data_IF_308345102411
#
_entry.id   IF_308345102411
#
_cell.length_a   1.000
_cell.length_b   1.000
_cell.length_c   1.000
_cell.angle_alpha   90.00
_cell.angle_beta   90.00
_cell.angle_gamma   90.00
#
_symmetry.space_group_name_H-M   'P 1'
#
loop_
_entity.id
_entity.type
_entity.pdbx_description
1 polymer ?
#
# COMPACT_ATOMS: atom_id res chain seq x y z
N UNK A 1 21.38 13.06 -1.36
CA UNK A 1 21.41 13.30 -0.23
C UNK A 1 19.99 12.79 0.38
N UNK A 2 18.78 13.18 0.81
CA UNK A 2 17.90 12.47 1.28
C UNK A 2 17.79 11.32 1.68
N UNK A 3 17.89 10.00 0.29
CA UNK A 3 18.28 9.10 0.91
C UNK A 3 19.50 8.34 2.02
N UNK A 4 20.53 8.91 1.61
CA UNK A 4 21.79 9.07 3.15
C UNK A 4 21.46 9.53 4.44
N UNK A 5 20.64 11.00 4.50
CA UNK A 5 20.47 11.19 5.64
C UNK A 5 19.25 10.13 6.36
N UNK A 6 18.09 9.22 5.55
CA UNK A 6 17.41 9.02 6.32
C UNK A 6 18.09 7.61 6.52
N UNK A 7 19.13 6.97 5.83
CA UNK A 7 19.59 6.36 6.46
C UNK A 7 20.46 6.24 7.55
N UNK A 8 21.25 7.52 7.59
CA UNK A 8 21.96 8.12 8.82
C UNK A 8 20.48 8.37 10.11
N UNK A 9 19.68 7.48 10.17
CA UNK A 9 18.73 8.30 11.12
C UNK A 9 17.80 9.32 10.87
N UNK A 10 17.58 10.49 9.47
CA UNK A 10 16.73 11.50 9.65
C UNK A 10 15.55 10.55 9.45
N UNK A 11 14.37 11.13 10.34
CA UNK A 11 13.06 10.58 10.05
C UNK A 11 12.67 11.59 8.74
N UNK A 12 11.74 10.59 7.57
CA UNK A 12 11.42 11.73 6.63
C UNK A 12 9.58 11.12 6.61
N UNK A 13 9.23 11.94 6.59
CA UNK A 13 7.47 12.21 6.37
C UNK A 13 6.90 12.42 5.09
N UNK A 14 5.72 12.19 4.97
CA UNK A 14 4.83 12.42 3.73
C UNK A 14 3.28 12.57 4.13
N UNK A 15 2.36 13.58 3.56
CA UNK A 15 0.73 13.47 3.46
C UNK A 15 0.27 13.54 2.39
N UNK A 16 -0.85 13.12 1.80
CA UNK A 16 -1.50 13.00 0.34
C UNK A 16 -0.20 12.87 -0.37
N UNK A 17 -0.22 13.45 -1.62
CA UNK A 17 0.96 13.41 -2.63
C UNK A 17 2.35 12.78 -1.72
N UNK A 18 2.61 13.41 -0.59
CA UNK A 18 3.99 13.63 -0.50
C UNK A 18 3.73 12.38 0.68
N UNK A 19 2.85 11.49 0.87
CA UNK A 19 3.30 9.92 1.13
C UNK A 19 3.31 8.50 -0.11
N UNK A 20 2.42 9.32 -1.50
CA UNK A 20 2.52 8.70 -2.80
C UNK A 20 4.16 8.93 -3.25
N UNK A 21 4.37 9.62 -3.53
CA UNK A 21 5.69 9.93 -3.27
C UNK A 21 7.19 9.03 -2.89
N UNK A 22 6.76 8.47 -1.72
CA UNK A 22 7.58 7.64 -0.63
C UNK A 22 7.26 6.24 -1.17
N UNK A 23 7.06 5.84 -2.30
CA UNK A 23 6.37 4.21 -2.53
C UNK A 23 7.89 4.18 -3.96
N UNK A 24 7.75 2.71 -4.22
CA UNK A 24 8.39 2.58 -5.28
C UNK A 24 8.05 3.04 -6.70
N UNK A 25 6.85 2.42 -7.28
CA UNK A 25 5.85 2.93 -7.76
C UNK A 25 4.75 3.60 -7.76
N UNK A 26 4.71 4.89 -7.80
CA UNK A 26 3.32 6.20 -7.38
C UNK A 26 2.82 6.50 -8.25
N UNK A 27 1.67 5.77 -7.24
CA UNK A 27 -0.35 6.04 -8.46
C UNK A 27 -0.04 7.90 -8.57
N UNK A 28 0.28 8.04 -9.79
CA UNK A 28 0.34 9.67 -10.08
C UNK A 28 -1.45 9.60 -9.96
N UNK A 29 -2.58 9.00 -10.93
CA UNK A 29 -3.73 9.92 -11.42
C UNK A 29 -4.83 8.09 -11.95
N UNK A 30 -5.58 8.38 -12.05
CA UNK A 30 -6.42 7.34 -12.55
C UNK A 30 -7.63 7.25 -11.68
N UNK A 31 -8.83 6.59 -11.94
CA UNK A 31 -10.03 6.15 -10.99
C UNK A 31 -10.50 5.37 -11.68
N UNK A 32 -11.01 3.90 -10.87
CA UNK A 32 -12.01 3.73 -10.87
C UNK A 32 -12.52 2.41 -10.26
N UNK A 33 -13.70 2.30 -10.12
CA UNK A 33 -14.38 1.70 -8.89
C UNK A 33 -14.11 -0.37 -9.13
N UNK A 34 -14.42 -0.72 -10.00
CA UNK A 34 -13.97 -2.11 -10.18
C UNK A 34 -12.34 -2.29 -10.96
N UNK A 35 -11.34 -3.57 -10.80
CA UNK A 35 -9.59 -3.54 -10.82
C UNK A 35 -10.08 -3.66 -12.40
N UNK A 36 -9.36 -2.85 -13.38
CA UNK A 36 -8.97 -3.03 -14.18
C UNK A 36 -7.81 -2.54 -15.11
N UNK A 37 -6.94 -3.37 -15.95
CA UNK A 37 -6.00 -3.36 -16.66
C UNK A 37 -5.68 -1.84 -17.28
N UNK A 38 -4.56 -1.05 -16.63
CA UNK A 38 -4.01 -0.19 -17.11
C UNK A 38 -4.82 1.25 -17.07
N UNK A 39 -5.94 1.29 -16.46
CA UNK A 39 -6.72 2.17 -15.49
C UNK A 39 -6.40 3.17 -14.62
N UNK A 40 -5.11 3.40 -14.47
CA UNK A 40 -4.14 3.67 -13.34
C UNK A 40 -2.58 3.77 -14.12
N UNK A 41 -2.51 5.71 -14.14
CA UNK A 41 -1.28 5.79 -14.26
C UNK A 41 0.07 5.74 -13.36
N UNK A 42 0.84 5.07 -13.17
CA UNK A 42 1.42 5.27 -12.50
C UNK A 42 3.56 5.76 -12.67
N UNK A 43 4.42 6.00 -11.54
CA UNK A 43 5.30 6.54 -12.02
C UNK A 43 6.59 6.34 -11.31
N UNK A 44 7.92 6.53 -11.41
CA UNK A 44 8.81 6.86 -10.59
C UNK A 44 8.38 6.97 -9.33
N UNK A 45 8.15 7.10 -8.04
CA UNK A 45 8.23 7.89 -6.69
C UNK A 45 9.73 7.47 -6.55
N UNK A 46 10.02 8.52 -5.07
CA UNK A 46 11.69 8.61 -4.56
C UNK A 46 12.09 6.98 -3.52
N UNK A 47 11.19 5.97 -3.61
CA UNK A 47 11.88 4.91 -3.04
C UNK A 47 12.60 4.81 -1.84
N UNK A 48 11.57 5.74 -1.17
CA UNK A 48 11.98 5.52 0.83
C UNK A 48 11.50 4.41 0.69
N UNK A 49 10.21 3.45 0.60
CA UNK A 49 9.84 2.48 0.53
C UNK A 49 10.39 1.49 -0.87
N UNK A 50 11.13 0.66 -0.76
CA UNK A 50 10.94 -0.27 -1.69
C UNK A 50 9.75 -1.49 -1.97
N UNK A 51 9.52 -1.47 -2.69
CA UNK A 51 8.20 -2.79 -3.04
C UNK A 51 7.28 -2.32 -2.23
N UNK A 52 6.98 -1.26 -2.28
CA UNK A 52 5.53 -0.87 -1.90
C UNK A 52 4.95 0.04 -2.70
N UNK A 53 3.82 0.31 -3.16
CA UNK A 53 2.69 0.78 -3.36
C UNK A 53 2.00 2.35 -2.78
N UNK A 54 1.88 3.21 -2.74
CA UNK A 54 1.05 4.19 -1.70
C UNK A 54 -0.10 4.83 -2.81
N UNK A 55 -1.15 4.62 -1.91
CA UNK A 55 -2.89 5.04 -2.09
C UNK A 55 -3.07 5.90 -1.22
N UNK A 56 -3.96 7.04 -1.43
CA UNK A 56 -4.29 8.44 0.07
C UNK A 56 -5.56 8.59 -0.34
N UNK A 57 -5.96 9.04 0.84
CA UNK A 57 -7.39 9.34 1.06
C UNK A 57 -8.29 8.25 0.27
N UNK A 58 -7.69 6.90 0.84
CA UNK A 58 -8.03 5.43 0.26
C UNK A 58 -9.91 5.47 0.72
N UNK A 59 -10.10 5.04 1.70
CA UNK A 59 -11.72 4.77 1.75
C UNK A 59 -12.38 6.23 1.48
N UNK A 60 -11.79 7.46 1.51
CA UNK A 60 -12.83 8.20 1.39
C UNK A 60 -13.54 8.41 -0.31
N UNK A 61 -12.05 8.24 -0.97
CA UNK A 61 -12.78 8.02 -2.43
C UNK A 61 -12.91 6.35 -2.90
N UNK A 62 -12.98 5.64 -1.85
CA UNK A 62 -13.30 4.24 -3.05
C UNK A 62 -12.20 3.65 -3.77
N UNK A 63 -11.11 3.84 -2.92
CA UNK A 63 -9.68 3.35 -3.96
C UNK A 63 -9.44 2.28 -4.41
N UNK A 64 -10.02 1.48 -3.70
CA UNK A 64 -9.56 -0.24 -3.70
C UNK A 64 -9.78 -0.27 -4.70
N UNK A 65 -10.68 0.14 -6.08
CA UNK A 65 -10.24 -0.96 -7.58
C UNK A 65 -9.34 -0.58 -7.96
N UNK A 66 -9.54 0.76 -7.49
CA UNK A 66 -7.85 1.46 -8.49
C UNK A 66 -6.43 0.76 -7.53
N UNK A 67 -6.35 0.50 -6.52
CA UNK A 67 -5.49 -0.03 -5.92
C UNK A 67 -5.23 -1.40 -6.13
N UNK A 68 -6.37 -2.14 -6.18
CA UNK A 68 -5.77 -3.74 -6.92
C UNK A 68 -5.61 -3.58 -7.88
N UNK A 69 -6.01 -2.79 -9.07
CA UNK A 69 -5.42 -2.48 -10.87
C UNK A 69 -3.98 -2.30 -10.65
N UNK A 70 -3.61 -1.71 -9.71
CA UNK A 70 -2.03 -1.40 -9.96
C UNK A 70 -0.96 -2.51 -8.98
N UNK A 71 -2.23 -2.77 -8.05
CA UNK A 71 -0.99 -4.22 -7.60
C UNK A 71 -1.29 -5.66 -8.33
N UNK A 72 -2.24 -5.72 -9.21
CA UNK A 72 -2.44 -6.94 -10.43
C UNK A 72 -1.06 -6.46 -11.17
N UNK A 73 -0.79 -5.26 -11.78
CA UNK A 73 0.32 -5.09 -12.47
C UNK A 73 1.38 -4.90 -12.10
N UNK A 74 1.63 -5.38 -10.50
CA UNK A 74 3.30 -5.31 -9.76
C UNK A 74 2.39 -6.08 -8.59
N UNK A 75 2.57 -7.48 -9.30
CA UNK A 75 1.64 -8.46 -7.67
C UNK A 75 3.12 -8.59 -6.96
N UNK A 76 4.66 -7.86 -7.28
CA UNK A 76 5.78 -8.33 -5.82
C UNK A 76 5.65 -6.84 -5.08
N UNK A 77 4.83 -5.80 -5.41
CA UNK A 77 4.60 -4.81 -4.64
C UNK A 77 3.63 -5.30 -3.63
N UNK A 78 3.64 -4.83 -2.41
CA UNK A 78 2.72 -4.14 -1.41
C UNK A 78 1.48 -3.31 -1.47
N UNK A 79 0.33 -2.71 -1.77
CA UNK A 79 -0.52 -2.37 -1.94
C UNK A 79 -1.29 -1.55 -0.54
N UNK A 80 -0.65 -0.46 -0.46
CA UNK A 80 -1.13 -0.06 0.93
C UNK A 80 -2.01 1.47 0.81
N UNK A 81 -3.19 1.35 1.33
CA UNK A 81 -3.63 2.20 1.21
C UNK A 81 -4.40 2.80 2.52
N UNK A 82 -4.24 4.30 2.19
CA UNK A 82 -4.17 5.30 3.59
C UNK A 82 -5.40 5.68 3.86
N UNK A 83 -6.51 5.92 4.82
CA UNK A 83 -7.20 6.76 4.98
C UNK A 83 -6.74 7.94 5.25
N UNK A 84 -7.60 9.16 5.78
CA UNK A 84 -7.25 10.58 6.05
C UNK A 84 -7.11 10.39 7.28
N UNK A 85 -6.18 11.53 8.09
CA UNK A 85 -6.13 11.27 9.52
C UNK A 85 -5.28 9.89 9.58
N UNK A 86 -4.90 9.35 9.11
CA UNK A 86 -4.26 8.01 9.64
C UNK A 86 -2.38 7.85 9.10
N UNK A 87 -2.02 7.66 9.36
CA UNK A 87 -0.35 7.29 8.82
C UNK A 87 -0.09 5.66 9.56
N UNK A 88 0.91 5.85 8.34
CA UNK A 88 1.92 4.29 8.78
C UNK A 88 3.20 4.87 9.00
N UNK A 89 3.48 4.33 10.39
CA UNK A 89 4.78 4.55 10.84
C UNK A 89 5.85 3.61 10.88
N UNK A 90 7.07 3.85 9.96
CA UNK A 90 7.67 2.48 10.00
C UNK A 90 9.31 2.56 10.37
N UNK A 91 9.56 1.48 10.91
CA UNK A 91 11.10 1.55 11.35
C UNK A 91 11.45 -0.09 11.25
N UNK A 92 12.70 -0.19 10.20
CA UNK A 92 12.97 -0.91 9.78
C UNK A 92 11.43 -1.79 8.73
N UNK A 93 11.58 -2.80 8.54
CA UNK A 93 10.29 -3.85 8.07
C UNK A 93 8.81 -3.94 8.99
N UNK A 94 8.78 -3.38 10.28
CA UNK A 94 7.96 -3.50 10.57
C UNK A 94 7.33 -1.78 10.88
N UNK A 95 6.14 -1.50 10.38
CA UNK A 95 5.10 -1.06 10.63
C UNK A 95 4.06 -0.70 11.58
N UNK A 96 3.37 0.21 11.85
CA UNK A 96 2.31 0.21 12.86
C UNK A 96 1.30 1.57 12.69
N UNK A 97 0.07 1.42 12.74
CA UNK A 97 -1.03 2.19 12.68
C UNK A 97 -1.20 3.29 13.26
N UNK A 98 -1.04 4.59 13.04
CA UNK A 98 -1.92 5.28 13.67
C UNK A 98 -2.39 6.58 13.33
N UNK A 99 -3.62 7.12 14.22
CA UNK A 99 -4.46 8.18 13.97
C UNK A 99 -5.86 7.36 13.64
N UNK A 100 -6.95 8.46 13.24
CA UNK A 100 -8.10 7.63 13.46
C UNK A 100 -8.82 7.11 12.35
N UNK A 101 -8.70 6.43 11.23
CA UNK A 101 -8.75 5.82 10.11
C UNK A 101 -8.32 4.61 10.22
N UNK A 102 -8.19 3.56 8.84
CA UNK A 102 -7.25 2.48 8.83
C UNK A 102 -6.27 2.51 7.65
N UNK A 103 -5.49 1.59 7.80
CA UNK A 103 -4.48 1.05 6.65
C UNK A 103 -4.55 -0.14 5.93
N UNK A 104 -5.28 -0.23 5.18
CA UNK A 104 -5.61 -1.28 3.83
C UNK A 104 -4.09 -1.61 3.28
N UNK A 105 -4.12 -3.01 3.59
CA UNK A 105 -3.12 -3.61 2.88
C UNK A 105 -3.66 -4.45 1.97
N UNK A 106 -3.29 -4.28 0.71
CA UNK A 106 -3.03 -5.04 -1.00
C UNK A 106 -2.00 -6.19 -1.19
N UNK A 107 -2.23 -6.83 -0.95
CA UNK A 107 -0.98 -8.17 -1.42
C UNK A 107 -1.53 -9.13 -2.40
N UNK A 108 -0.67 -9.09 -3.48
CA UNK A 108 -1.01 -10.07 -5.18
C UNK A 108 -0.07 -10.98 -5.35
N UNK A 109 0.58 -10.26 -4.10
CA UNK A 109 2.10 -11.98 -4.72
C UNK A 109 1.18 -13.25 -3.82
N UNK A 110 0.36 -13.21 -3.22
CA UNK A 110 0.17 -14.43 -3.06
C UNK A 110 -1.31 -15.50 -4.14
N UNK A 111 -1.29 -14.39 -4.74
CA UNK A 111 -2.65 -14.33 -5.69
C UNK A 111 -2.24 -15.35 -7.17
N UNK A 112 -3.45 -16.42 -6.74
CA UNK A 112 -3.90 -17.62 -7.26
C UNK A 112 -4.15 -17.88 -9.10
N UNK A 113 -4.58 -16.36 -9.00
CA UNK A 113 -4.92 -15.81 -10.84
C UNK A 113 -4.72 -14.58 -10.79
N UNK A 114 -3.99 -13.72 -12.03
CA UNK A 114 -4.31 -12.69 -11.75
C UNK A 114 -3.77 -12.23 -13.78
N UNK A 115 -4.86 -12.15 -14.28
CA UNK A 115 -4.87 -11.53 -15.68
C UNK A 115 -4.63 -9.66 -16.12
N UNK A 116 -3.94 -9.28 -15.02
CA UNK A 116 -4.49 -7.69 -14.62
C UNK A 116 -2.92 -6.98 -16.05
N UNK A 117 -1.89 -8.04 -16.52
CA UNK A 117 -0.64 -7.77 -17.12
C UNK A 117 -1.27 -8.27 -18.76
N UNK A 118 -1.99 -8.99 -18.74
CA UNK A 118 -2.08 -10.00 -20.12
C UNK A 118 -3.26 -9.85 -20.80
N UNK A 119 -4.18 -8.29 -20.11
CA UNK A 119 -5.72 -7.96 -21.06
C UNK A 119 -5.74 -6.62 -21.25
N UNK A 120 -6.53 -6.20 -22.25
CA UNK A 120 -6.12 -5.15 -23.33
C UNK A 120 -6.60 -3.86 -22.50
N UNK A 121 -6.22 -2.56 -22.24
CA UNK A 121 -6.36 -1.65 -21.27
C UNK A 121 -7.67 -0.97 -21.27
N UNK A 122 -8.13 -1.09 -20.25
CA UNK A 122 -9.57 -0.73 -20.08
C UNK A 122 -10.24 -1.45 -19.25
N UNK A 123 -9.71 -3.28 -19.71
CA UNK A 123 -10.42 -4.41 -19.63
C UNK A 123 -10.96 -4.69 -17.60
N UNK A 124 -12.02 -5.25 -17.25
CA UNK A 124 -12.04 -5.78 -16.54
C UNK A 124 -10.70 -7.18 -16.11
N UNK A 125 -10.12 -7.07 -14.74
CA UNK A 125 -9.33 -8.14 -14.70
C UNK A 125 -9.75 -9.30 -13.76
N UNK A 126 -9.00 -10.45 -13.88
CA UNK A 126 -8.93 -11.51 -12.93
C UNK A 126 -7.92 -11.15 -12.01
N UNK A 127 -8.33 -11.09 -10.68
CA UNK A 127 -7.41 -10.90 -9.58
C UNK A 127 -7.79 -12.10 -8.42
N UNK A 128 -7.27 -13.44 -8.53
CA UNK A 128 -7.91 -14.31 -7.38
C UNK A 128 -6.71 -14.74 -6.12
N UNK A 129 -7.38 -15.09 -4.97
CA UNK A 129 -6.30 -15.34 -3.98
C UNK A 129 -5.66 -14.30 -3.69
N UNK A 130 -5.90 -12.68 -3.57
CA UNK A 130 -5.51 -11.79 -2.81
C UNK A 130 -5.33 -11.75 -1.29
N UNK A 131 -4.97 -11.35 -0.75
CA UNK A 131 -4.76 -11.04 0.79
C UNK A 131 -5.26 -9.69 0.94
N UNK A 132 -6.23 -9.57 1.91
CA UNK A 132 -6.49 -8.09 2.09
C UNK A 132 -6.51 -8.24 3.92
N UNK A 133 -5.45 -7.11 4.49
CA UNK A 133 -5.64 -6.76 5.83
C UNK A 133 -6.37 -4.97 5.69
N UNK A 134 -7.27 -4.94 7.29
CA UNK A 134 -7.60 -3.96 7.36
C UNK A 134 -6.87 -3.39 8.91
N UNK A 135 -6.12 -2.95 9.05
CA UNK A 135 -5.71 -2.76 10.21
C UNK A 135 -5.62 -1.00 10.95
N UNK A 136 -6.57 -0.87 12.10
CA UNK A 136 -6.74 0.22 12.27
C UNK A 136 -5.78 0.88 13.37
N UNK A 137 -6.19 1.76 14.31
CA UNK A 137 -4.90 2.31 15.19
C UNK A 137 -4.37 0.91 15.96
N UNK A 138 -3.31 1.24 16.12
CA UNK A 138 -2.46 0.51 17.24
C UNK A 138 -2.09 -0.74 16.77
N UNK A 139 -2.21 -1.24 15.46
CA UNK A 139 -2.40 -2.81 15.04
C UNK A 139 -0.74 -2.48 14.30
N UNK A 140 -0.18 -3.69 14.34
CA UNK A 140 1.36 -3.64 13.84
C UNK A 140 1.30 -4.59 12.35
N UNK A 141 2.14 -4.60 11.54
CA UNK A 141 2.46 -5.33 10.78
C UNK A 141 3.71 -5.11 10.08
N UNK A 142 4.41 -6.82 9.36
CA UNK A 142 5.94 -7.39 8.90
C UNK A 142 5.43 -6.58 7.35
N UNK A 143 6.17 -5.55 6.83
CA UNK A 143 6.47 -5.51 5.46
C UNK A 143 7.32 -6.54 4.54
N UNK A 144 8.22 -7.14 5.60
CA UNK A 144 8.85 -8.25 4.98
C UNK A 144 8.26 -9.50 4.89
N UNK A 145 7.76 -9.75 5.95
CA UNK A 145 7.11 -11.22 5.98
C UNK A 145 5.65 -10.91 5.63
N UNK A 146 5.23 -9.86 5.47
CA UNK A 146 3.70 -9.28 4.95
C UNK A 146 2.87 -10.50 5.51
N UNK A 147 2.80 -9.90 6.45
CA UNK A 147 1.45 -10.83 7.82
C UNK A 147 1.52 -9.56 9.00
N UNK A 148 1.04 -9.73 9.68
CA UNK A 148 0.17 -8.92 11.08
C UNK A 148 0.84 -9.75 11.69
N UNK A 149 1.63 -8.60 13.02
CA UNK A 149 2.49 -9.08 13.89
C UNK A 149 1.52 -9.09 15.19
N UNK A 150 1.34 -10.32 16.07
CA UNK A 150 0.73 -10.62 16.75
C UNK A 150 0.68 -9.88 18.17
N UNK A 151 -0.18 -9.31 18.37
CA UNK A 151 -0.19 -8.17 19.85
C UNK A 151 0.15 -9.54 20.89
N UNK A 152 1.29 -8.59 21.43
CA UNK A 152 1.83 -9.74 22.98
C UNK A 152 0.64 -8.54 23.55
N UNK A 153 -0.47 -9.95 24.02
CA UNK A 153 -1.40 -9.47 24.96
C UNK A 153 -0.75 -9.47 26.53
N UNK A 154 -0.03 -8.73 26.71
CA UNK A 154 -0.25 -8.08 28.38
C UNK A 154 -1.41 -8.10 28.73
N UNK A 155 -2.02 -9.07 29.04
CA UNK A 155 -3.17 -9.39 30.39
C UNK A 155 -2.52 -8.33 31.57
N UNK A 156 -3.45 -7.38 31.76
CA UNK A 156 -3.25 -6.37 32.66
C UNK A 156 -4.31 -7.28 33.50
N UNK A 157 -3.61 -7.73 34.49
CA UNK A 157 -4.31 -8.51 36.37
C UNK A 157 -5.05 -7.06 36.59
#
# INVERSE_FOLDING_TARGET
>A
VLHRRAAGGMVVGGTSAGAAVMSSTMIVEGETRSPRASAVHTGPGLEFLPGIIIDQHFAQRGRLGRLLSVVAQFPHQLGIGIDEDTALVIEGHEARVIGSGAITIVDAGSATRNDGADVPAGAAITLCGVTLHSLPRGQRFDLSARSPLSDSTTTTD
#
